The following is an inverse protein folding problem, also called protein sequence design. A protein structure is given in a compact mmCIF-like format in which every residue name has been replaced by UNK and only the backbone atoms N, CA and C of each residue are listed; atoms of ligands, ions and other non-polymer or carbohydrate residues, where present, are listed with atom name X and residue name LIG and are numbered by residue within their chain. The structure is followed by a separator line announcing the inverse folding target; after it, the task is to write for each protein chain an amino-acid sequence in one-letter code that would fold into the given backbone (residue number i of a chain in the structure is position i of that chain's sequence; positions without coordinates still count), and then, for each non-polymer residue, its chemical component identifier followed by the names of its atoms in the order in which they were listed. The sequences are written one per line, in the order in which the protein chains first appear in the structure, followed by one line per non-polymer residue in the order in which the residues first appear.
data_IF_986954092688
#
_entry.id   IF_986954092688
#
_cell.length_a   1.000
_cell.length_b   1.000
_cell.length_c   1.000
_cell.angle_alpha   90.00
_cell.angle_beta   90.00
_cell.angle_gamma   90.00
#
_symmetry.space_group_name_H-M   'P 1'
#
loop_
_entity.id
_entity.type
_entity.pdbx_description
1 polymer ?
#
# COMPACT_ATOMS: atom_id res chain seq x y z
N UNK A 1 -29.73 5.92 -9.56
CA UNK A 1 -28.44 5.09 -9.38
C UNK A 1 -28.36 4.58 -7.94
N UNK A 2 -28.80 2.67 -7.47
CA UNK A 2 -28.09 2.50 -6.30
C UNK A 2 -27.01 3.17 -5.90
N UNK A 3 -26.60 3.68 -4.82
CA UNK A 3 -25.13 3.61 -4.43
C UNK A 3 -24.40 2.06 -3.94
N UNK A 4 -23.55 1.70 -4.83
CA UNK A 4 -22.50 0.63 -4.58
C UNK A 4 -22.38 0.34 -3.08
N UNK A 5 -22.45 -0.22 -2.19
CA UNK A 5 -22.16 0.27 -0.80
C UNK A 5 -20.87 -0.56 -0.64
N UNK A 6 -19.87 0.17 -0.19
CA UNK A 6 -18.31 -0.50 -0.23
C UNK A 6 -18.23 -0.60 1.61
N UNK A 7 -17.43 -1.50 1.80
CA UNK A 7 -16.87 -1.17 3.65
C UNK A 7 -15.53 -0.31 3.08
N UNK A 8 -15.46 0.64 4.63
CA UNK A 8 -14.19 1.57 4.83
C UNK A 8 -13.29 1.08 5.35
N UNK A 9 -11.81 1.45 5.03
CA UNK A 9 -10.27 0.91 5.63
C UNK A 9 -10.80 1.89 7.18
N UNK A 10 -9.82 1.47 7.73
CA UNK A 10 -9.73 1.60 9.23
C UNK A 10 -8.22 2.20 10.19
N UNK A 11 -7.64 3.23 10.44
CA UNK A 11 -6.61 2.68 11.17
C UNK A 11 -6.79 0.80 12.00
N UNK A 12 -5.29 1.17 11.91
CA UNK A 12 -4.55 -0.78 11.79
C UNK A 12 -4.80 -1.86 11.44
N UNK A 13 -6.21 -1.68 10.15
CA UNK A 13 -6.66 -2.99 9.02
C UNK A 13 -5.55 -3.26 8.64
N UNK A 14 -5.37 -4.76 9.02
CA UNK A 14 -4.14 -5.45 7.97
C UNK A 14 -5.25 -5.79 6.74
N UNK A 15 -4.39 -5.52 5.36
CA UNK A 15 -5.31 -5.68 4.02
C UNK A 15 -4.06 -6.92 3.45
N UNK A 16 -4.91 -8.22 3.35
CA UNK A 16 -4.53 -8.55 2.30
C UNK A 16 -4.49 -8.29 0.55
N UNK A 17 -3.70 -7.82 0.34
CA UNK A 17 -3.55 -7.42 -1.21
C UNK A 17 -3.07 -8.60 -2.37
N UNK A 18 -3.80 -8.44 -3.55
CA UNK A 18 -3.49 -9.61 -4.55
C UNK A 18 -2.60 -8.54 -5.55
N UNK A 19 -0.95 -8.65 -5.54
CA UNK A 19 -0.61 -7.82 -6.18
C UNK A 19 0.07 -8.47 -7.23
N UNK A 20 -0.36 -9.99 -7.47
CA UNK A 20 -0.41 -10.95 -8.77
C UNK A 20 -0.81 -12.02 -8.38
N UNK A 21 -1.47 -12.58 -9.44
CA UNK A 21 -2.75 -13.64 -9.60
C UNK A 21 -1.69 -15.00 -8.79
N UNK A 22 -2.10 -15.07 -7.95
CA UNK A 22 -1.47 -16.71 -7.22
C UNK A 22 -0.35 -16.42 -5.58
N UNK A 23 -0.36 -15.01 -5.83
CA UNK A 23 0.29 -14.25 -4.87
C UNK A 23 -0.37 -13.43 -3.74
N UNK A 24 0.05 -13.27 -2.58
CA UNK A 24 -0.65 -12.55 -2.00
C UNK A 24 0.26 -11.89 -0.93
N UNK A 25 0.13 -10.61 -0.94
CA UNK A 25 0.61 -9.12 -0.43
C UNK A 25 -0.22 -9.02 1.12
N UNK A 26 0.84 -8.42 1.90
CA UNK A 26 0.63 -7.08 2.81
C UNK A 26 0.48 -5.75 2.79
N UNK A 27 -0.99 -5.15 3.02
CA UNK A 27 -0.84 -3.50 2.93
C UNK A 27 -1.41 -3.39 4.97
N UNK A 28 -1.10 -2.23 5.42
CA UNK A 28 -1.74 -1.91 6.69
C UNK A 28 -2.34 -0.33 6.93
N UNK A 29 -3.05 0.19 6.93
CA UNK A 29 -3.68 1.58 7.43
C UNK A 29 -3.27 1.73 8.11
N UNK A 30 -2.14 3.12 7.78
CA UNK A 30 -1.38 3.30 9.02
C UNK A 30 -2.33 4.79 9.96
N UNK A 31 -3.25 5.48 9.07
CA UNK A 31 -4.23 6.42 9.34
C UNK A 31 -5.70 6.67 8.55
N UNK A 32 -6.51 6.43 9.39
CA UNK A 32 -7.88 6.49 8.21
C UNK A 32 -8.24 8.18 8.62
N UNK A 33 -7.76 9.07 9.00
CA UNK A 33 -7.46 10.56 9.15
C UNK A 33 -8.59 10.59 8.14
N UNK A 34 -9.91 11.00 9.05
CA UNK A 34 -11.19 11.59 8.06
C UNK A 34 -10.94 12.95 7.95
N UNK A 35 -9.97 13.53 6.93
CA UNK A 35 -10.23 14.75 5.88
C UNK A 35 -10.55 14.87 4.90
N UNK A 36 -12.01 15.59 5.19
CA UNK A 36 -12.82 15.76 4.07
C UNK A 36 -11.76 17.25 3.47
N UNK A 37 -10.65 18.03 4.02
CA UNK A 37 -10.33 19.10 3.88
C UNK A 37 -9.27 19.43 2.41
N UNK A 38 -9.32 17.61 2.49
CA UNK A 38 -7.62 18.00 1.23
C UNK A 38 -7.85 18.13 -0.12
N UNK A 39 -9.54 18.09 -0.70
CA UNK A 39 -9.60 18.26 -2.13
C UNK A 39 -9.95 19.51 -2.26
N UNK A 40 -8.93 20.27 -3.65
CA UNK A 40 -9.31 21.47 -3.72
C UNK A 40 -10.35 21.97 -4.31
N UNK A 41 -11.27 21.07 -4.79
CA UNK A 41 -12.47 21.16 -5.47
C UNK A 41 -13.78 20.92 -3.98
N UNK A 42 -13.69 20.12 -2.83
CA UNK A 42 -14.80 20.02 -2.22
C UNK A 42 -15.16 18.54 -2.19
N UNK A 43 -14.42 17.98 -3.23
CA UNK A 43 -14.93 16.43 -3.78
C UNK A 43 -14.09 15.20 -2.81
N UNK A 44 -13.96 15.55 -1.78
CA UNK A 44 -13.04 14.16 -1.24
C UNK A 44 -13.74 13.16 -0.27
N UNK A 45 -13.86 12.12 -0.70
CA UNK A 45 -13.84 11.25 0.06
C UNK A 45 -12.94 11.12 0.94
N UNK A 46 -13.11 10.61 2.36
CA UNK A 46 -12.22 10.18 3.15
C UNK A 46 -10.88 9.41 2.91
N UNK A 47 -10.41 9.49 3.08
CA UNK A 47 -8.65 9.24 3.03
C UNK A 47 -7.61 8.49 3.82
N UNK A 48 -7.05 7.69 3.40
CA UNK A 48 -5.95 7.38 4.31
C UNK A 48 -4.78 7.13 3.79
N UNK A 49 -3.85 6.96 5.36
CA UNK A 49 -2.33 6.22 4.54
C UNK A 49 -2.42 4.67 4.60
N UNK A 50 -2.22 4.13 3.52
CA UNK A 50 -1.79 2.76 3.66
C UNK A 50 0.02 2.70 3.00
N UNK A 51 0.26 1.87 3.88
CA UNK A 51 1.82 0.96 3.79
C UNK A 51 1.93 -0.14 2.92
N UNK A 52 2.54 -0.57 1.89
CA UNK A 52 2.85 -1.31 1.44
C UNK A 52 4.00 -2.59 1.83
N UNK A 53 3.86 -3.68 2.03
CA UNK A 53 4.92 -4.24 3.21
C UNK A 53 5.78 -4.99 1.94
N UNK A 54 7.33 -5.87 2.68
CA UNK A 54 7.80 -6.44 1.71
C UNK A 54 6.90 -8.36 1.76
N UNK A 55 5.95 -8.25 2.47
CA UNK A 55 6.01 -9.65 2.70
C UNK A 55 5.21 -9.99 1.50
N UNK A 56 5.11 -11.19 0.59
CA UNK A 56 4.43 -11.98 -0.09
C UNK A 56 4.42 -13.46 0.11
N UNK A 57 3.25 -13.99 -0.30
CA UNK A 57 2.64 -15.51 0.17
C UNK A 57 2.65 -16.01 -1.31
N UNK A 58 2.80 -17.51 -1.57
CA UNK A 58 2.00 -17.53 -2.52
C UNK A 58 0.46 -18.70 -2.03
N UNK A 59 0.19 -19.05 -0.99
CA UNK A 59 -0.66 -19.23 -0.24
C UNK A 59 -1.92 -18.09 -0.12
N UNK A 60 -3.04 -18.34 0.55
CA UNK A 60 -4.08 -17.23 1.03
C UNK A 60 -4.13 -17.31 2.38
N UNK A 61 -3.19 -16.20 2.35
CA UNK A 61 -2.17 -15.63 4.00
C UNK A 61 -3.41 -15.44 4.88
N UNK A 62 -3.46 -15.75 6.12
CA UNK A 62 -4.01 -14.72 7.48
C UNK A 62 -3.59 -14.26 8.47
N UNK A 63 -3.96 -13.55 9.11
CA UNK A 63 -3.18 -12.99 10.30
C UNK A 63 -2.15 -13.69 10.87
N UNK A 64 -2.59 -14.36 11.41
CA UNK A 64 -1.53 -16.02 12.18
C UNK A 64 -0.01 -16.38 11.43
N UNK A 65 -0.17 -15.90 10.19
CA UNK A 65 0.42 -16.51 9.35
C UNK A 65 1.61 -15.09 9.41
N UNK A 66 1.07 -14.05 9.58
CA UNK A 66 1.85 -12.61 9.38
C UNK A 66 3.10 -12.76 10.25
N UNK A 67 4.66 -12.32 10.19
CA UNK A 67 5.26 -12.20 11.01
C UNK A 67 5.61 -10.94 11.36
N UNK A 68 4.67 -10.11 12.19
CA UNK A 68 4.60 -8.85 12.75
C UNK A 68 6.09 -7.95 12.44
N UNK A 69 7.52 -8.69 13.32
CA UNK A 69 8.62 -8.32 13.13
C UNK A 69 8.70 -7.56 11.64
N UNK A 70 8.25 -8.33 11.15
CA UNK A 70 8.58 -7.95 8.94
C UNK A 70 7.62 -6.99 8.57
N UNK A 71 6.78 -6.43 9.39
CA UNK A 71 5.64 -5.85 8.75
C UNK A 71 6.32 -3.97 9.03
N UNK A 72 6.94 -3.90 7.70
CA UNK A 72 7.56 -2.42 7.68
C UNK A 72 6.77 -2.29 6.16
N UNK A 73 6.67 -0.78 5.80
CA UNK A 73 6.73 0.13 5.13
C UNK A 73 7.85 -0.52 3.78
N UNK A 74 7.38 -1.12 2.58
CA UNK A 74 8.70 -1.33 1.42
C UNK A 74 9.05 -0.14 0.74
N UNK A 75 10.54 -0.06 0.72
CA UNK A 75 11.56 0.69 0.37
C UNK A 75 11.88 0.03 -1.32
N UNK A 76 11.11 0.44 -2.33
CA UNK A 76 11.15 0.21 -3.54
C UNK A 76 11.72 1.33 -4.69
N UNK A 77 12.51 0.80 -5.47
CA UNK A 77 13.66 1.00 -6.21
C UNK A 77 12.68 1.16 -7.63
N UNK A 78 12.30 2.18 -7.98
CA UNK A 78 11.61 2.53 -9.11
C UNK A 78 12.51 3.05 -10.20
N UNK A 79 12.04 2.35 -11.73
CA UNK A 79 12.39 3.39 -12.45
C UNK A 79 11.64 3.89 -13.26
N UNK A 80 11.84 5.35 -13.90
CA UNK A 80 11.22 5.73 -14.19
C UNK A 80 11.78 6.48 -16.17
N UNK A 81 11.34 6.13 -17.00
CA UNK A 81 11.63 5.79 -18.49
C UNK A 81 10.27 7.56 -19.03
N UNK A 82 11.06 8.55 -18.99
CA UNK A 82 10.57 9.40 -19.31
C UNK A 82 11.19 9.30 -21.62
N UNK A 83 10.05 9.71 -22.25
CA UNK A 83 10.72 9.93 -23.54
C UNK A 83 11.72 10.74 -23.84
N UNK A 84 12.70 10.21 -24.68
CA UNK A 84 13.97 11.16 -24.70
C UNK A 84 14.84 11.33 -23.70
N UNK A 85 14.33 10.52 -22.04
CA UNK A 85 14.96 11.31 -21.11
C UNK A 85 16.03 10.17 -20.98
N UNK A 86 17.58 10.10 -20.06
CA UNK A 86 17.86 9.13 -19.77
C UNK A 86 17.16 8.55 -18.38
N UNK A 87 17.37 7.06 -18.28
CA UNK A 87 16.87 6.05 -17.06
C UNK A 87 16.72 6.83 -15.94
N UNK A 88 16.12 7.12 -15.17
CA UNK A 88 16.79 7.06 -13.32
C UNK A 88 15.74 6.36 -12.83
N UNK A 89 16.95 6.07 -11.32
CA UNK A 89 16.18 5.02 -10.51
C UNK A 89 16.01 6.39 -9.29
N UNK A 90 15.04 6.15 -8.43
CA UNK A 90 14.58 6.34 -7.16
C UNK A 90 14.01 5.60 -6.39
N UNK A 91 14.41 5.41 -5.04
CA UNK A 91 14.14 4.46 -4.21
C UNK A 91 12.85 5.56 -3.95
N UNK A 92 11.59 4.34 -3.45
CA UNK A 92 10.06 4.87 -3.21
C UNK A 92 9.76 4.63 -1.33
N UNK A 93 9.36 4.85 -0.23
CA UNK A 93 8.70 4.23 0.45
C UNK A 93 7.22 3.93 0.79
N UNK A 94 6.77 2.92 0.38
CA UNK A 94 5.52 2.63 -0.06
C UNK A 94 4.25 2.86 0.99
N UNK A 95 4.32 4.15 1.16
CA UNK A 95 3.01 5.00 1.84
C UNK A 95 2.56 5.89 1.26
N UNK A 96 0.87 5.80 1.03
CA UNK A 96 0.82 6.44 -0.19
C UNK A 96 -0.89 6.87 0.21
N UNK A 97 -1.61 7.61 -0.41
CA UNK A 97 -2.79 8.56 -0.11
C UNK A 97 -3.68 7.31 -0.78
N UNK A 98 -4.46 6.74 -0.02
CA UNK A 98 -5.82 6.30 -0.37
C UNK A 98 -7.00 6.38 -0.13
N UNK A 99 -8.30 6.66 -0.88
CA UNK A 99 -9.81 7.14 -0.39
C UNK A 99 -9.76 5.79 0.55
N UNK A 100 -10.48 5.86 1.65
CA UNK A 100 -11.00 4.82 2.55
C UNK A 100 -11.69 3.50 1.71
N UNK A 101 -12.60 4.20 0.67
CA UNK A 101 -13.42 3.19 0.13
C UNK A 101 -12.77 1.63 -0.21
N UNK A 102 -13.15 0.84 0.13
CA UNK A 102 -12.68 -0.68 -0.07
C UNK A 102 -13.25 -0.95 -1.55
N UNK A 103 -13.39 -0.12 -2.30
CA UNK A 103 -13.78 -0.36 -4.15
C UNK A 103 -13.74 -1.67 -4.52
N UNK A 104 -12.02 -1.56 -4.12
CA UNK A 104 -11.95 -3.38 -5.08
C UNK A 104 -12.17 -4.22 -3.90
N UNK A 105 -12.83 -4.29 -2.76
CA UNK A 105 -13.37 -5.77 -2.05
C UNK A 105 -11.85 -6.21 -1.50
N UNK A 106 -10.99 -5.58 -1.05
CA UNK A 106 -9.86 -6.45 -0.87
C UNK A 106 -9.73 -6.62 0.72
N UNK A 107 -9.19 -8.10 1.00
CA UNK A 107 -9.84 -8.91 2.42
C UNK A 107 -9.39 -8.10 3.59
N UNK A 108 -9.72 -7.52 4.58
CA UNK A 108 -8.92 -6.96 5.54
C UNK A 108 -8.92 -8.16 6.76
N UNK A 109 -7.81 -9.26 6.44
CA UNK A 109 -7.56 -10.21 7.56
C UNK A 109 -7.34 -10.07 9.52
N UNK A 110 -7.09 -8.62 9.60
CA UNK A 110 -7.06 -8.20 11.12
C UNK A 110 -6.33 -6.97 11.17
N UNK A 111 -6.19 -6.52 12.48
CA UNK A 111 -5.76 -5.39 13.10
C UNK A 111 -4.67 -4.95 14.01
N UNK A 112 -3.76 -4.21 14.43
CA UNK A 112 -2.50 -3.87 14.67
C UNK A 112 -2.88 -2.51 15.04
N UNK A 113 -1.79 -2.13 15.94
CA UNK A 113 -1.43 -0.82 15.93
C UNK A 113 -0.37 -0.88 15.47
N UNK A 114 -0.42 0.73 14.27
CA UNK A 114 0.28 1.24 13.33
C UNK A 114 1.76 1.91 13.50
N UNK A 115 1.50 2.17 14.81
CA UNK A 115 2.70 2.74 15.48
C UNK A 115 4.29 1.62 15.80
N UNK A 116 3.79 0.36 15.43
CA UNK A 116 4.89 -0.83 15.61
C UNK A 116 5.46 -0.71 14.16
N UNK A 117 4.99 -0.44 12.84
CA UNK A 117 5.31 -0.37 11.38
C UNK A 117 6.20 1.04 10.70
N UNK A 118 5.32 2.24 11.31
CA UNK A 118 6.06 3.34 11.29
C UNK A 118 5.44 4.75 12.03
N UNK A 119 6.49 5.17 12.79
CA UNK A 119 6.66 6.19 13.52
C UNK A 119 6.96 7.47 13.25
N UNK A 120 7.14 7.41 11.81
CA UNK A 120 7.36 8.56 11.91
C UNK A 120 5.62 10.03 11.74
N UNK A 121 6.01 11.00 11.46
CA UNK A 121 5.09 11.60 11.19
C UNK A 121 4.64 11.18 9.67
N UNK A 122 2.98 11.46 9.32
CA UNK A 122 2.66 10.97 8.09
C UNK A 122 2.05 12.53 8.00
N UNK A 123 2.57 12.52 6.44
CA UNK A 123 1.97 14.02 5.88
C UNK A 123 0.88 13.78 5.16
N UNK A 124 -0.21 14.52 5.16
CA UNK A 124 -1.58 14.61 3.96
C UNK A 124 -1.02 15.41 3.11
N UNK A 125 -0.37 15.93 2.94
CA UNK A 125 0.32 17.11 2.28
C UNK A 125 1.34 16.33 1.57
N UNK A 126 1.28 15.68 -0.24
CA UNK A 126 1.93 15.02 -1.42
C UNK A 126 3.28 15.68 -1.21
N UNK A 127 4.21 14.98 -0.57
CA UNK A 127 5.93 15.73 -0.91
C UNK A 127 6.49 15.02 -2.45
N UNK A 128 7.26 15.22 -2.95
CA UNK A 128 8.11 15.04 -3.78
C UNK A 128 8.75 13.98 -3.96
N UNK A 129 8.85 13.23 -3.11
CA UNK A 129 9.80 11.74 -2.55
C UNK A 129 8.82 11.19 -1.72
N UNK A 130 7.56 11.25 -1.41
CA UNK A 130 6.90 10.84 -0.30
C UNK A 130 5.69 11.13 -0.04
N UNK A 131 4.54 10.25 -0.03
CA UNK A 131 2.73 10.48 -0.07
C UNK A 131 2.06 10.91 -1.08
N UNK A 132 2.27 10.00 -2.38
CA UNK A 132 1.06 10.15 -3.29
C UNK A 132 0.15 10.54 -3.22
N UNK A 133 -0.79 10.51 -3.55
CA UNK A 133 -2.00 10.52 -4.31
C UNK A 133 -2.87 9.46 -5.04
N UNK A 134 -3.20 8.51 -5.04
CA UNK A 134 -3.84 7.11 -5.69
C UNK A 134 -5.27 7.03 -5.78
N UNK A 135 -6.08 7.69 -4.93
CA UNK A 135 -7.73 8.01 -5.18
C UNK A 135 -8.19 6.14 -4.59
N UNK A 136 -8.94 5.75 -5.07
CA UNK A 136 -9.71 3.98 -4.40
C UNK A 136 -8.36 3.24 -4.90
N UNK A 137 -8.07 1.67 -3.84
CA UNK A 137 -7.51 0.58 -4.25
C UNK A 137 -7.59 0.32 -5.23
N UNK A 138 -7.02 -0.19 -5.84
CA UNK A 138 -7.07 -1.37 -6.94
C UNK A 138 -7.10 -2.88 -6.84
N UNK A 139 -7.48 -3.39 -7.27
CA UNK A 139 -7.20 -5.00 -7.32
C UNK A 139 -5.39 -5.19 -7.13
N UNK A 140 -4.89 -4.90 -8.04
CA UNK A 140 -3.79 -5.20 -7.89
C UNK A 140 -2.45 -4.29 -6.47
N UNK A 141 -3.26 -3.80 -5.75
CA UNK A 141 -2.65 -3.24 -4.52
C UNK A 141 -1.53 -3.73 -4.40
N UNK A 142 -0.17 -3.08 -4.33
CA UNK A 142 1.22 -3.84 -4.05
C UNK A 142 1.70 -4.93 -4.65
N UNK A 143 1.90 -4.38 -5.96
CA UNK A 143 2.28 -5.49 -7.13
C UNK A 143 3.82 -5.14 -6.91
N UNK A 144 3.76 -3.41 -6.38
CA UNK A 144 5.85 -3.46 -6.41
C UNK A 144 6.25 -4.46 -5.38
N UNK A 145 5.92 -5.05 -4.18
CA UNK A 145 5.59 -6.00 -3.46
C UNK A 145 6.38 -7.13 -4.14
N UNK A 146 5.22 -7.76 -4.97
CA UNK A 146 5.63 -8.81 -6.00
C UNK A 146 7.03 -8.47 -6.84
N UNK A 147 7.00 -7.80 -7.16
CA UNK A 147 8.11 -7.18 -7.86
C UNK A 147 9.90 -7.38 -7.09
N UNK A 148 9.62 -6.99 -6.51
CA UNK A 148 10.69 -6.37 -5.17
C UNK A 148 10.80 -8.06 -4.86
N UNK A 149 10.05 -8.79 -4.25
CA UNK A 149 10.26 -10.50 -4.12
C UNK A 149 10.89 -11.01 -5.65
N UNK A 150 10.47 -10.89 -6.72
CA UNK A 150 10.79 -11.36 -7.50
C UNK A 150 12.60 -11.16 -8.17
N UNK A 151 13.35 -9.82 -7.30
CA UNK A 151 14.52 -9.47 -7.63
C UNK A 151 14.87 -10.23 -6.63
N UNK A 152 14.80 -10.32 -5.25
CA UNK A 152 15.25 -10.75 -4.28
C UNK A 152 15.53 -11.97 -4.23
N UNK A 153 14.49 -12.82 -5.04
CA UNK A 153 14.28 -14.35 -5.32
C UNK A 153 15.18 -14.97 -6.41
N UNK A 154 15.25 -13.79 -7.34
CA UNK A 154 16.47 -14.49 -8.63
C UNK A 154 17.74 -14.02 -8.10
N UNK A 155 17.94 -13.45 -6.97
CA UNK A 155 19.22 -13.50 -6.59
C UNK A 155 19.84 -14.41 -5.37
N UNK A 156 18.98 -15.00 -5.04
CA UNK A 156 19.50 -15.88 -3.93
C UNK A 156 19.76 -17.56 -4.77
N UNK A 157 19.30 -17.36 -6.06
CA UNK A 157 18.93 -18.61 -7.35
C UNK A 157 20.39 -18.85 -8.00
N UNK A 158 21.61 -17.03 -7.65
CA UNK A 158 22.36 -16.88 -8.33
C UNK A 158 23.72 -17.86 -7.52
N UNK A 159 23.34 -17.92 -6.38
CA UNK A 159 24.78 -18.17 -5.43
C UNK A 159 24.91 -20.36 -5.75
#
# INVERSE_FOLDING_TARGET
MARKKYSLFKRGDVIRTNPQDGFYGIAVVLDDGVKLELSPNNWSYPMCHIAITPLIYDFEVTIEDIDIPQLHPLRFQRCYQLNNTPEFFKEELLIHIFTTRNVAELPVIGNIDPSNIYQNELSWQPKSDRFFFYGDTQKYLGREAYLNWLNMSSTTNKR
#
